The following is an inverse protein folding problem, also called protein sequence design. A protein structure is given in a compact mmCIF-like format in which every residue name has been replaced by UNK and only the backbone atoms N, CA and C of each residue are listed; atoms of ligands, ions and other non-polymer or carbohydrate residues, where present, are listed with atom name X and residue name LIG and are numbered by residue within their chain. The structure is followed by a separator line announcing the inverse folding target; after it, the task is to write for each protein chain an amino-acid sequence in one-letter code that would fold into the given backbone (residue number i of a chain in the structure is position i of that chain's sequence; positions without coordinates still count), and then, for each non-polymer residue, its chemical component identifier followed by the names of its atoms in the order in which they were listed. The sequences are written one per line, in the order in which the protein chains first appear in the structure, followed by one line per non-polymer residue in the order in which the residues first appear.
data_IF_961164027590
#
_entry.id   IF_961164027590
#
_cell.length_a   1.000
_cell.length_b   1.000
_cell.length_c   1.000
_cell.angle_alpha   90.00
_cell.angle_beta   90.00
_cell.angle_gamma   90.00
#
_symmetry.space_group_name_H-M   'P 1'
#
loop_
_entity.id
_entity.type
_entity.pdbx_description
1 polymer ?
#
# COMPACT_ATOMS: atom_id res chain seq x y z
N UNK A 1 -94.35 24.07 14.63
CA UNK A 1 -93.42 24.24 14.66
C UNK A 1 -92.00 23.25 14.92
N UNK A 2 -91.57 22.93 13.49
CA UNK A 2 -90.86 22.30 13.05
C UNK A 2 -89.43 22.95 12.90
N UNK A 3 -88.50 22.23 13.59
CA UNK A 3 -86.95 22.70 13.74
C UNK A 3 -86.67 21.70 12.08
N UNK A 4 -86.52 22.41 11.25
CA UNK A 4 -85.25 22.09 10.02
C UNK A 4 -83.60 21.49 10.45
N UNK A 5 -83.02 20.66 10.95
CA UNK A 5 -81.72 20.71 10.97
C UNK A 5 -80.97 21.31 9.57
N UNK A 6 -80.26 22.24 10.07
CA UNK A 6 -79.39 22.84 8.86
C UNK A 6 -77.89 22.34 8.31
N UNK A 7 -77.90 21.85 7.24
CA UNK A 7 -76.93 20.42 6.36
C UNK A 7 -75.71 21.42 5.65
N UNK A 8 -74.58 21.84 6.61
CA UNK A 8 -73.52 22.30 5.65
C UNK A 8 -72.48 21.75 4.78
N UNK A 9 -73.49 21.54 3.72
CA UNK A 9 -72.20 21.14 2.51
C UNK A 9 -71.38 22.05 1.83
N UNK A 10 -70.51 21.69 2.38
CA UNK A 10 -69.26 22.76 1.61
C UNK A 10 -68.61 22.17 0.61
N UNK A 11 -68.73 23.19 -0.53
CA UNK A 11 -68.01 22.42 -1.78
C UNK A 11 -66.89 21.45 -1.60
N UNK A 12 -66.92 20.23 -2.20
CA UNK A 12 -65.88 19.18 -2.48
C UNK A 12 -64.89 19.84 -2.89
N UNK A 13 -63.68 20.18 -2.27
CA UNK A 13 -62.42 20.33 -3.22
C UNK A 13 -62.23 19.53 -4.27
N UNK A 14 -61.79 20.06 -5.59
CA UNK A 14 -61.30 18.91 -6.36
C UNK A 14 -60.22 18.32 -6.27
N UNK A 15 -60.04 17.06 -6.37
CA UNK A 15 -58.50 16.74 -6.37
C UNK A 15 -58.23 16.14 -8.00
N UNK A 16 -57.45 17.07 -8.08
CA UNK A 16 -56.62 17.45 -9.25
C UNK A 16 -55.65 16.11 -9.57
N UNK A 17 -56.03 15.32 -10.38
CA UNK A 17 -55.10 14.26 -10.52
C UNK A 17 -54.26 14.23 -11.63
N UNK A 18 -52.38 14.27 -11.40
CA UNK A 18 -51.73 14.55 -12.21
C UNK A 18 -51.47 14.28 -12.95
N UNK A 19 -51.14 14.71 -14.44
CA UNK A 19 -51.43 14.41 -16.13
C UNK A 19 -50.64 13.32 -15.77
N UNK A 20 -51.64 12.15 -16.72
CA UNK A 20 -51.18 10.60 -16.44
C UNK A 20 -49.68 10.96 -16.91
N UNK A 21 -49.31 11.81 -17.97
CA UNK A 21 -47.31 11.82 -18.50
C UNK A 21 -46.60 12.16 -17.53
N UNK A 22 -47.38 12.75 -16.74
CA UNK A 22 -46.10 12.98 -15.57
C UNK A 22 -45.96 11.76 -14.76
N UNK A 23 -46.92 11.09 -14.08
CA UNK A 23 -46.83 9.74 -13.61
C UNK A 23 -45.64 8.45 -14.20
N UNK A 24 -46.14 8.36 -15.75
CA UNK A 24 -45.41 7.97 -16.10
C UNK A 24 -44.28 8.53 -17.00
N UNK A 25 -43.41 9.73 -16.67
CA UNK A 25 -42.53 10.39 -16.59
C UNK A 25 -41.89 9.92 -15.28
N UNK A 26 -42.25 10.31 -13.76
CA UNK A 26 -41.70 10.07 -12.42
C UNK A 26 -41.31 8.25 -12.28
N UNK A 27 -42.63 8.06 -13.00
CA UNK A 27 -42.33 6.33 -12.86
C UNK A 27 -41.19 5.55 -13.51
N UNK A 28 -40.72 6.14 -14.63
CA UNK A 28 -39.54 5.69 -15.49
C UNK A 28 -38.57 6.43 -14.84
N UNK A 29 -38.27 7.52 -14.48
CA UNK A 29 -37.19 7.97 -14.04
C UNK A 29 -36.92 7.24 -12.47
N UNK A 30 -38.02 6.72 -11.36
CA UNK A 30 -37.46 5.87 -10.59
C UNK A 30 -37.21 4.50 -11.13
N UNK A 31 -37.85 4.13 -11.91
CA UNK A 31 -37.25 2.16 -13.10
C UNK A 31 -35.97 2.64 -13.02
N UNK A 32 -34.94 4.04 -13.70
CA UNK A 32 -34.26 4.07 -14.32
C UNK A 32 -33.35 4.23 -13.58
N UNK A 33 -33.56 4.83 -11.86
CA UNK A 33 -32.68 5.23 -11.14
C UNK A 33 -32.52 3.99 -9.83
N UNK A 34 -33.63 2.73 -9.79
CA UNK A 34 -32.94 1.56 -9.35
C UNK A 34 -32.62 0.74 -10.32
N UNK A 35 -32.47 1.08 -11.63
CA UNK A 35 -31.33 0.17 -12.85
C UNK A 35 -29.87 0.50 -12.32
N UNK A 36 -29.62 1.85 -12.20
CA UNK A 36 -28.72 2.88 -12.09
C UNK A 36 -28.10 1.88 -10.54
N UNK A 37 -28.97 2.55 -9.17
CA UNK A 37 -28.72 1.91 -8.20
C UNK A 37 -28.17 0.58 -7.64
N UNK A 38 -29.19 -0.67 -8.08
CA UNK A 38 -29.05 -1.64 -8.06
C UNK A 38 -28.82 -2.44 -8.70
N UNK A 39 -28.01 -2.17 -10.20
CA UNK A 39 -27.95 -3.29 -11.68
C UNK A 39 -26.81 -2.42 -11.61
N UNK A 40 -26.43 -1.49 -11.96
CA UNK A 40 -25.10 -0.93 -12.50
C UNK A 40 -24.13 -0.61 -11.72
N UNK A 41 -24.61 0.16 -10.66
CA UNK A 41 -23.81 0.48 -9.63
C UNK A 41 -23.30 -0.82 -9.05
N UNK A 42 -23.51 -1.69 -8.44
CA UNK A 42 -23.06 -2.55 -7.91
C UNK A 42 -22.34 -3.83 -9.35
N UNK A 43 -22.66 -3.54 -10.43
CA UNK A 43 -21.67 -4.20 -11.21
C UNK A 43 -20.50 -3.58 -11.77
N UNK A 44 -20.72 -2.17 -11.61
CA UNK A 44 -19.30 -1.31 -11.81
C UNK A 44 -18.54 -1.69 -10.82
N UNK A 45 -18.83 -1.54 -9.64
CA UNK A 45 -17.97 -2.12 -8.38
C UNK A 45 -17.37 -3.21 -8.01
N UNK A 46 -18.33 -4.19 -8.36
CA UNK A 46 -17.62 -5.47 -8.59
C UNK A 46 -16.87 -5.54 -9.63
N UNK A 47 -16.86 -4.84 -10.97
CA UNK A 47 -15.46 -4.77 -12.01
C UNK A 47 -14.56 -3.97 -11.52
N UNK A 48 -14.54 -3.00 -11.20
CA UNK A 48 -13.98 -1.61 -10.30
C UNK A 48 -12.90 -2.88 -9.58
N UNK A 49 -13.64 -3.27 -8.43
CA UNK A 49 -12.82 -4.33 -7.33
C UNK A 49 -12.02 -5.96 -7.90
N UNK A 50 -13.05 -6.48 -8.62
CA UNK A 50 -12.10 -7.65 -9.64
C UNK A 50 -10.87 -6.97 -10.37
N UNK A 51 -10.56 -6.04 -10.32
CA UNK A 51 -9.55 -5.49 -11.32
C UNK A 51 -8.34 -5.08 -10.44
N UNK A 52 -8.70 -4.87 -9.07
CA UNK A 52 -7.44 -4.73 -8.52
C UNK A 52 -7.03 -5.99 -7.80
N UNK A 53 -5.52 -6.31 -7.95
CA UNK A 53 -5.04 -7.28 -7.21
C UNK A 53 -5.32 -7.49 -5.88
N UNK A 54 -5.49 -8.69 -5.54
CA UNK A 54 -5.37 -9.16 -4.07
C UNK A 54 -4.10 -9.26 -4.05
N UNK A 55 -3.97 -9.33 -2.63
CA UNK A 55 -2.43 -9.44 -1.51
C UNK A 55 -3.01 -10.79 -0.38
N UNK A 56 -4.02 -10.84 -0.23
CA UNK A 56 -4.69 -11.96 0.46
C UNK A 56 -3.80 -12.96 0.92
N UNK A 57 -3.47 -13.55 -0.24
CA UNK A 57 -2.46 -14.80 -0.28
C UNK A 57 -0.76 -14.57 0.54
N UNK A 58 -0.98 -13.48 0.60
CA UNK A 58 0.84 -12.99 1.63
C UNK A 58 0.51 -13.34 2.52
N UNK A 59 2.09 -13.84 3.19
CA UNK A 59 2.70 -13.19 4.36
C UNK A 59 2.49 -11.95 4.85
N UNK A 60 2.51 -11.41 6.03
CA UNK A 60 2.35 -9.99 6.64
C UNK A 60 3.45 -9.60 6.98
N UNK A 61 4.57 -10.87 7.45
CA UNK A 61 6.05 -10.41 7.87
C UNK A 61 6.89 -11.11 7.12
N UNK A 62 7.89 -10.49 7.20
CA UNK A 62 9.44 -11.40 6.31
C UNK A 62 9.96 -12.13 7.54
N UNK A 63 10.61 -13.50 6.99
CA UNK A 63 11.89 -13.60 8.40
C UNK A 63 13.49 -13.56 8.22
N UNK A 64 13.89 -13.46 9.11
CA UNK A 64 15.26 -13.41 9.16
C UNK A 64 15.74 -14.93 8.08
N UNK A 65 16.98 -15.32 8.05
CA UNK A 65 17.64 -16.32 7.55
C UNK A 65 17.73 -17.66 8.47
N UNK A 66 17.85 -17.29 10.35
CA UNK A 66 17.59 -18.25 10.85
C UNK A 66 16.21 -18.22 11.29
N UNK A 67 15.07 -18.10 10.69
CA UNK A 67 13.36 -17.92 10.86
C UNK A 67 12.89 -17.36 12.24
N UNK A 68 13.39 -16.24 12.48
CA UNK A 68 13.35 -15.22 13.11
C UNK A 68 11.92 -14.32 12.59
N UNK A 69 10.21 -14.03 13.02
CA UNK A 69 9.57 -12.68 12.58
C UNK A 69 10.78 -11.44 11.89
N UNK A 70 10.85 -11.02 10.86
CA UNK A 70 11.60 -9.92 10.48
C UNK A 70 10.82 -9.03 10.30
N UNK A 71 10.73 -8.04 9.40
CA UNK A 71 9.82 -6.74 9.13
C UNK A 71 9.00 -6.90 8.94
N UNK A 72 7.54 -5.88 8.95
CA UNK A 72 6.77 -6.45 8.48
C UNK A 72 6.10 -5.79 7.19
N UNK A 73 5.31 -6.15 5.80
CA UNK A 73 4.84 -5.64 4.91
C UNK A 73 4.35 -4.78 4.75
N UNK A 74 4.13 -3.68 4.47
CA UNK A 74 3.74 -2.35 4.09
C UNK A 74 3.69 -1.56 2.79
N UNK A 75 4.14 -2.00 1.84
CA UNK A 75 3.76 -1.41 0.36
C UNK A 75 4.13 -2.38 -0.61
N UNK A 76 3.35 -2.54 -1.59
CA UNK A 76 3.21 -3.09 -2.40
C UNK A 76 3.23 -2.02 -3.74
N UNK A 77 4.32 -2.38 -5.17
CA UNK A 77 3.78 -1.67 -6.32
C UNK A 77 3.42 -2.87 -7.45
N UNK A 78 2.81 -2.18 -8.57
CA UNK A 78 2.42 -2.79 -9.93
C UNK A 78 3.37 -2.15 -10.62
N UNK A 79 4.45 -3.36 -11.41
CA UNK A 79 4.58 -2.58 -12.74
C UNK A 79 5.41 -4.02 -13.19
N UNK A 80 6.68 -3.65 -14.17
CA UNK A 80 7.54 -4.16 -14.80
C UNK A 80 8.68 -3.92 -13.63
N UNK A 81 10.12 -4.90 -13.64
CA UNK A 81 11.05 -4.69 -13.22
C UNK A 81 11.53 -3.29 -13.33
N UNK A 82 12.21 -3.20 -14.39
CA UNK A 82 12.55 -2.16 -15.10
C UNK A 82 11.86 -0.76 -15.14
N UNK A 83 10.83 -0.87 -14.69
CA UNK A 83 9.71 0.52 -14.26
C UNK A 83 10.02 0.34 -12.70
N UNK A 84 10.12 -0.64 -11.62
CA UNK A 84 10.05 -0.26 -10.38
C UNK A 84 11.27 0.31 -10.22
N UNK A 85 12.52 -0.20 -11.02
CA UNK A 85 14.13 0.48 -10.88
C UNK A 85 14.00 1.81 -11.22
N UNK A 86 13.36 1.96 -12.07
CA UNK A 86 12.84 3.43 -12.91
C UNK A 86 12.88 4.29 -11.63
N UNK A 87 11.33 4.57 -11.30
CA UNK A 87 11.01 5.25 -10.70
C UNK A 87 11.73 5.27 -9.29
N UNK A 88 12.06 3.99 -8.65
CA UNK A 88 13.31 4.25 -7.54
C UNK A 88 13.98 5.28 -7.61
N UNK A 89 14.57 5.17 -8.64
CA UNK A 89 15.86 5.98 -9.27
C UNK A 89 15.25 7.15 -9.04
N UNK A 90 14.55 7.36 -10.39
CA UNK A 90 13.51 9.41 -10.04
C UNK A 90 13.17 9.58 -8.70
N UNK A 91 12.85 8.61 -7.69
CA UNK A 91 12.48 8.90 -6.55
C UNK A 91 14.10 9.35 -5.31
N UNK A 92 15.18 9.14 -5.63
CA UNK A 92 16.28 9.62 -5.64
C UNK A 92 16.87 8.79 -4.00
N UNK A 93 16.37 7.23 -4.42
CA UNK A 93 16.37 5.70 -3.92
C UNK A 93 17.31 4.94 -4.65
N UNK A 94 18.65 4.79 -4.54
CA UNK A 94 19.32 4.06 -5.21
C UNK A 94 19.23 2.09 -4.60
N UNK A 95 20.00 1.68 -5.68
CA UNK A 95 19.66 -0.17 -5.37
C UNK A 95 20.84 -0.16 -4.66
N UNK A 96 20.51 -1.14 -3.49
CA UNK A 96 21.16 -1.98 -2.50
C UNK A 96 22.15 -2.77 -3.41
N UNK A 97 23.32 -2.60 -2.92
CA UNK A 97 24.36 -4.01 -3.32
C UNK A 97 24.14 -5.50 -2.24
N UNK A 98 23.91 -6.56 -3.83
CA UNK A 98 23.49 -8.08 -2.45
C UNK A 98 24.78 -8.42 -1.78
N UNK A 99 24.26 -8.73 -0.49
CA UNK A 99 25.64 -8.92 0.75
C UNK A 99 26.03 -10.18 -0.02
N UNK A 100 27.56 -10.01 0.04
CA UNK A 100 28.55 -10.94 -0.36
C UNK A 100 29.93 -10.59 0.30
N UNK A 101 30.92 -11.58 0.79
CA UNK A 101 31.64 -12.02 1.38
C UNK A 101 32.55 -10.28 1.15
N UNK A 102 32.56 -9.50 0.23
CA UNK A 102 33.06 -8.46 0.19
C UNK A 102 32.38 -7.20 1.00
N UNK A 103 31.14 -7.50 0.56
CA UNK A 103 30.46 -6.13 1.36
C UNK A 103 30.38 -6.44 2.61
N UNK A 104 30.47 -7.71 3.41
CA UNK A 104 30.16 -7.64 4.73
C UNK A 104 31.82 -7.14 5.53
N UNK A 105 32.90 -7.02 4.56
CA UNK A 105 34.25 -6.28 5.15
C UNK A 105 34.04 -4.65 4.95
N UNK A 106 33.11 -4.26 3.80
CA UNK A 106 33.28 -3.20 3.28
C UNK A 106 32.33 -2.50 4.44
N UNK A 107 31.19 -3.01 5.09
CA UNK A 107 29.85 -2.30 5.60
C UNK A 107 30.64 -2.19 7.32
N UNK A 108 31.85 -3.16 7.54
CA UNK A 108 32.40 -3.13 8.93
C UNK A 108 33.42 -2.03 8.50
N UNK A 109 33.88 -1.76 7.60
CA UNK A 109 34.93 -0.42 7.19
C UNK A 109 34.63 0.76 6.99
N UNK A 110 32.96 0.68 6.19
CA UNK A 110 32.62 2.06 6.30
C UNK A 110 31.78 2.64 7.52
N UNK A 111 31.50 1.57 8.79
CA UNK A 111 31.02 1.88 9.55
C UNK A 111 31.42 2.31 10.78
N UNK A 112 33.17 1.87 10.41
CA UNK A 112 34.36 2.53 11.55
C UNK A 112 34.86 4.01 10.95
N UNK A 113 34.74 3.70 9.75
CA UNK A 113 35.10 5.65 8.89
C UNK A 113 34.23 6.58 8.83
N UNK A 114 32.75 6.08 9.62
CA UNK A 114 31.87 7.20 9.36
C UNK A 114 31.63 7.55 7.61
N UNK A 115 31.78 6.67 6.26
CA UNK A 115 31.85 7.35 5.50
C UNK A 115 30.27 6.75 4.98
N UNK A 116 29.51 7.90 4.30
CA UNK A 116 28.20 6.95 3.38
C UNK A 116 28.79 6.56 2.21
N UNK A 117 28.04 5.60 2.49
CA UNK A 117 27.82 4.15 0.78
C UNK A 117 26.74 4.61 0.37
N UNK A 118 26.74 5.16 -0.41
CA UNK A 118 25.10 5.33 -1.17
C UNK A 118 24.33 3.41 -1.42
N UNK A 119 25.88 2.36 -1.78
CA UNK A 119 25.46 1.24 -2.24
C UNK A 119 25.62 0.47 -1.28
N UNK A 120 25.43 0.77 0.43
CA UNK A 120 25.63 -0.14 1.28
C UNK A 120 24.96 -1.27 1.62
N UNK A 121 24.91 -2.56 1.39
CA UNK A 121 24.36 -3.95 1.31
C UNK A 121 23.49 -3.54 2.95
N UNK A 122 22.14 -3.63 2.39
CA UNK A 122 21.21 -4.09 3.20
C UNK A 122 20.98 -5.54 3.91
N UNK A 123 20.36 -6.44 5.35
CA UNK A 123 20.73 -7.06 5.32
C UNK A 123 19.93 -8.07 4.65
N UNK A 124 20.01 -9.22 4.39
CA UNK A 124 18.77 -10.34 3.42
C UNK A 124 17.49 -10.72 5.07
N UNK A 125 16.29 -10.36 4.05
CA UNK A 125 15.33 -10.75 4.66
C UNK A 125 14.77 -11.65 3.76
N UNK A 126 13.72 -12.57 4.30
CA UNK A 126 13.31 -13.81 3.45
C UNK A 126 11.45 -13.55 3.15
N UNK A 127 11.20 -14.04 2.27
CA UNK A 127 9.45 -14.13 2.15
C UNK A 127 9.31 -15.43 1.06
N UNK A 128 8.55 -16.34 1.35
CA UNK A 128 8.33 -17.18 0.52
C UNK A 128 9.11 -18.54 0.16
N UNK A 129 10.21 -18.30 1.64
CA UNK A 129 11.88 -19.09 1.72
C UNK A 129 12.71 -18.29 0.60
N UNK A 130 12.35 -17.30 -0.14
CA UNK A 130 13.75 -16.78 -0.46
C UNK A 130 14.00 -15.33 -0.07
N UNK A 131 15.40 -14.88 -0.38
CA UNK A 131 15.51 -13.79 -0.45
C UNK A 131 14.56 -12.52 -1.19
N UNK A 132 14.99 -11.29 -0.72
CA UNK A 132 13.97 -10.35 -1.59
C UNK A 132 15.03 -10.14 -3.00
N UNK A 133 13.91 -10.13 -3.68
CA UNK A 133 14.85 -9.73 -5.44
C UNK A 133 15.39 -8.52 -5.71
N UNK A 134 14.98 -7.50 -5.03
CA UNK A 134 15.46 -5.89 -4.98
C UNK A 134 15.33 -5.81 -3.93
N UNK A 135 16.42 -4.38 -3.52
CA UNK A 135 16.64 -3.77 -1.86
C UNK A 135 16.95 -2.34 -2.26
N UNK A 136 16.39 -1.30 -2.16
CA UNK A 136 17.07 0.02 -2.38
C UNK A 136 17.10 0.76 -0.47
N UNK A 137 17.95 1.59 -1.16
CA UNK A 137 18.08 2.58 0.14
C UNK A 137 18.42 4.18 -0.36
N UNK A 138 18.11 4.96 0.69
CA UNK A 138 17.98 6.33 0.66
C UNK A 138 19.19 6.84 2.14
N UNK A 139 19.99 7.44 1.84
CA UNK A 139 20.97 7.89 3.04
C UNK A 139 20.39 9.40 3.29
N UNK A 140 20.15 9.14 5.01
CA UNK A 140 20.29 10.80 5.35
C UNK A 140 21.15 11.89 5.97
N UNK A 141 21.31 12.69 5.38
CA UNK A 141 22.76 13.08 5.55
C UNK A 141 23.89 12.75 5.41
N UNK A 142 25.07 12.77 6.34
CA UNK A 142 26.27 12.12 5.95
C UNK A 142 26.79 11.56 6.69
N UNK A 143 25.47 10.49 7.42
CA UNK A 143 25.64 9.63 8.32
C UNK A 143 25.07 8.13 8.09
N UNK A 144 26.25 6.93 7.87
CA UNK A 144 26.21 6.24 7.04
C UNK A 144 24.93 4.90 7.90
N UNK A 145 24.81 5.75 9.48
CA UNK A 145 23.60 4.95 10.28
C UNK A 145 22.42 5.35 10.38
N UNK A 146 21.80 6.57 9.48
CA UNK A 146 21.00 6.32 9.13
C UNK A 146 20.19 6.77 7.76
N UNK A 147 19.52 5.73 7.29
CA UNK A 147 18.90 5.45 5.80
C UNK A 147 17.39 4.92 6.08
N UNK A 148 16.51 6.00 5.19
CA UNK A 148 15.73 4.74 4.74
C UNK A 148 16.00 3.49 3.62
N UNK A 149 15.13 2.55 4.15
CA UNK A 149 15.88 1.29 3.24
C UNK A 149 14.21 0.08 2.62
N UNK A 150 14.07 -0.39 1.31
CA UNK A 150 12.88 -0.77 1.70
C UNK A 150 13.44 -1.83 0.29
N UNK A 151 13.19 -3.27 0.82
CA UNK A 151 12.96 -4.37 -0.10
C UNK A 151 11.84 -5.26 -0.49
N UNK A 152 11.72 -5.30 -1.83
CA UNK A 152 10.31 -5.57 -2.72
C UNK A 152 10.68 -7.78 -3.19
N UNK A 153 10.01 -7.93 -3.07
CA UNK A 153 10.03 -9.33 -3.04
C UNK A 153 8.90 -9.71 -4.63
N UNK A 154 9.03 -9.70 -5.67
CA UNK A 154 7.66 -10.36 -6.90
C UNK A 154 7.29 -11.26 -6.72
N UNK A 155 5.88 -11.39 -6.54
CA UNK A 155 4.91 -12.58 -6.34
C UNK A 155 4.60 -13.10 -7.89
N UNK A 156 4.15 -14.00 -7.29
CA UNK A 156 3.74 -15.48 -8.61
C UNK A 156 2.31 -14.50 -9.40
N UNK A 157 2.38 -14.78 -10.25
CA UNK A 157 1.19 -14.77 -11.45
C UNK A 157 1.28 -12.50 -11.38
N UNK A 158 0.20 -12.49 -12.38
CA UNK A 158 0.38 -11.04 -12.47
C UNK A 158 -0.97 -10.14 -12.35
N UNK A 159 -1.34 -8.99 -12.65
CA UNK A 159 -2.53 -8.24 -12.78
C UNK A 159 -3.49 -9.21 -14.32
N UNK A 160 -4.79 -8.52 -14.12
CA UNK A 160 -5.08 -9.23 -15.54
C UNK A 160 -4.82 -8.18 -16.57
N UNK A 161 -4.11 -7.44 -16.50
CA UNK A 161 -3.69 -6.58 -17.62
C UNK A 161 -2.05 -6.90 -17.92
N UNK A 162 -1.98 -8.12 -16.93
CA UNK A 162 0.03 -8.74 -17.16
C UNK A 162 0.76 -8.26 -16.70
N UNK A 163 0.48 -7.59 -15.63
CA UNK A 163 1.44 -6.18 -14.83
C UNK A 163 1.94 -7.00 -13.72
N UNK A 164 3.35 -7.27 -13.76
CA UNK A 164 3.77 -7.98 -12.61
C UNK A 164 3.91 -7.19 -11.50
N UNK A 165 3.25 -8.01 -9.90
CA UNK A 165 3.06 -7.75 -8.55
C UNK A 165 4.27 -7.92 -7.85
N UNK A 166 4.88 -6.30 -7.10
CA UNK A 166 5.48 -6.15 -6.46
C UNK A 166 5.04 -6.19 -4.58
N UNK A 167 5.49 -7.07 -3.61
CA UNK A 167 5.63 -6.68 -1.91
C UNK A 167 6.89 -5.79 -1.75
N UNK A 168 6.58 -5.27 -0.49
CA UNK A 168 7.59 -5.26 0.23
C UNK A 168 7.60 -4.37 1.58
N UNK A 169 8.94 -4.32 1.96
CA UNK A 169 8.88 -3.66 3.11
C UNK A 169 9.52 -2.45 3.36
N UNK A 170 9.22 -1.28 3.69
CA UNK A 170 10.29 0.10 4.16
C UNK A 170 9.99 -0.04 5.69
N UNK A 171 11.44 0.03 5.79
CA UNK A 171 12.12 0.74 7.55
C UNK A 171 12.89 1.91 7.36
N UNK A 172 12.74 2.36 8.34
CA UNK A 172 14.28 3.56 8.59
C UNK A 172 15.18 2.97 9.56
N UNK A 173 16.30 2.70 9.46
CA UNK A 173 17.27 2.65 10.16
C UNK A 173 17.52 4.03 10.80
N UNK A 174 17.35 4.02 12.56
CA UNK A 174 17.38 4.62 13.45
C UNK A 174 19.08 5.32 13.80
N UNK A 175 19.28 4.01 13.98
CA UNK A 175 21.23 4.33 14.78
C UNK A 175 21.28 2.63 14.65
N UNK A 176 23.13 2.73 14.93
CA UNK A 176 24.01 1.39 14.49
C UNK A 176 23.75 0.47 16.44
N UNK A 177 23.04 -0.59 16.55
CA UNK A 177 23.11 -0.92 17.92
C UNK A 177 23.61 -2.54 17.85
N UNK A 178 23.11 -3.00 19.28
CA UNK A 178 23.46 -4.59 19.34
C UNK A 178 22.02 -5.07 19.36
N UNK A 179 21.66 -6.24 17.98
CA UNK A 179 20.69 -7.00 18.18
C UNK A 179 20.22 -7.56 19.83
N UNK A 180 18.68 -7.16 20.07
CA UNK A 180 18.30 -7.92 21.46
C UNK A 180 18.35 -9.62 21.20
N UNK A 181 18.54 -9.88 20.47
CA UNK A 181 18.22 -11.54 19.98
C UNK A 181 19.80 -12.13 20.05
N UNK A 182 20.72 -11.40 19.07
CA UNK A 182 21.68 -12.13 18.53
C UNK A 182 22.91 -11.60 19.55
N UNK A 183 22.63 -10.25 20.01
CA UNK A 183 23.87 -9.48 20.52
C UNK A 183 25.00 -8.83 19.94
N UNK A 184 24.67 -9.09 18.18
CA UNK A 184 26.29 -8.91 17.07
C UNK A 184 25.20 -7.41 16.84
N UNK A 185 26.13 -6.69 16.21
CA UNK A 185 25.95 -5.44 15.65
C UNK A 185 24.88 -5.45 14.20
N UNK A 186 24.05 -4.17 14.73
CA UNK A 186 22.93 -4.18 13.81
C UNK A 186 22.34 -2.80 13.72
N UNK A 187 21.52 -2.66 12.60
CA UNK A 187 20.65 -1.71 12.49
C UNK A 187 19.93 -1.38 13.26
N UNK A 188 19.08 -0.58 14.16
CA UNK A 188 17.62 -0.71 15.24
C UNK A 188 17.00 0.55 14.14
N UNK A 189 15.88 -0.46 13.87
CA UNK A 189 14.30 0.15 13.07
C UNK A 189 13.79 0.69 13.67
N UNK A 190 13.20 2.50 13.39
CA UNK A 190 12.23 2.81 13.99
C UNK A 190 11.01 2.27 13.90
N UNK A 191 10.27 2.56 15.20
CA UNK A 191 9.23 1.56 15.31
C UNK A 191 7.48 1.74 15.04
N UNK A 192 7.89 3.01 14.15
CA UNK A 192 6.52 3.00 13.49
C UNK A 192 7.35 3.07 11.63
N UNK A 193 6.71 2.04 11.59
CA UNK A 193 7.01 1.42 9.86
C UNK A 193 5.86 2.47 8.74
N UNK A 194 4.74 2.73 9.15
CA UNK A 194 3.92 3.60 8.55
C UNK A 194 4.71 4.80 7.81
N UNK A 195 5.41 5.38 8.69
CA UNK A 195 6.24 6.65 8.59
C UNK A 195 6.93 6.26 7.57
N UNK A 196 8.04 5.61 7.60
CA UNK A 196 8.57 4.90 6.31
C UNK A 196 7.71 4.70 5.21
N UNK A 197 6.65 3.59 5.19
CA UNK A 197 5.67 3.42 4.29
C UNK A 197 5.19 4.86 3.85
N UNK A 198 4.80 6.32 4.28
CA UNK A 198 4.46 7.01 3.75
C UNK A 198 5.09 8.03 3.31
N UNK A 199 6.35 7.98 3.70
CA UNK A 199 7.83 9.01 3.29
C UNK A 199 7.83 8.70 1.44
N UNK A 200 8.17 7.00 1.39
CA UNK A 200 8.11 6.22 0.56
C UNK A 200 7.38 6.63 -0.91
N UNK A 201 6.00 6.61 -0.62
CA UNK A 201 4.96 7.05 -1.06
C UNK A 201 5.35 8.46 -1.63
N UNK A 202 5.39 9.07 -0.39
CA UNK A 202 5.71 10.88 -1.08
C UNK A 202 6.67 10.88 -2.25
N UNK A 203 8.00 10.51 -2.07
CA UNK A 203 9.26 10.32 -3.15
C UNK A 203 8.99 9.77 -4.37
N UNK A 204 7.81 8.71 -4.29
CA UNK A 204 7.15 7.88 -5.51
C UNK A 204 6.34 8.85 -6.12
N UNK A 205 5.51 9.27 -5.24
CA UNK A 205 4.24 10.36 -6.30
C UNK A 205 5.13 11.39 -6.76
N UNK A 206 6.16 12.14 -6.06
CA UNK A 206 6.81 13.23 -6.52
C UNK A 206 7.48 13.22 -7.58
N UNK A 207 7.57 12.09 -8.39
CA UNK A 207 8.01 11.93 -9.96
C UNK A 207 7.47 11.54 -11.07
N UNK A 208 5.86 11.85 -11.09
CA UNK A 208 4.78 12.06 -11.56
C UNK A 208 4.51 10.77 -11.83
N UNK A 209 4.82 9.12 -11.78
CA UNK A 209 5.50 8.22 -12.85
C UNK A 209 4.03 7.25 -11.80
N UNK A 210 3.48 7.61 -10.71
CA UNK A 210 2.55 6.88 -10.43
C UNK A 210 0.99 7.05 -10.96
N UNK A 211 0.08 5.62 -11.49
CA UNK A 211 -0.60 6.08 -11.87
C UNK A 211 -1.62 6.00 -11.02
N UNK A 212 -1.53 5.19 -10.09
CA UNK A 212 -2.92 4.95 -8.83
C UNK A 212 -1.75 4.46 -7.86
N UNK A 213 -2.53 5.06 -6.44
CA UNK A 213 -2.24 5.08 -5.42
C UNK A 213 -3.47 4.83 -4.53
N UNK A 214 -3.65 3.16 -3.62
CA UNK A 214 -4.44 3.62 -2.96
C UNK A 214 -4.32 2.55 -1.87
N UNK A 215 -4.83 1.82 -0.80
CA UNK A 215 -4.34 1.03 0.41
C UNK A 215 -5.45 0.25 0.57
N UNK A 216 -4.64 -0.78 1.15
CA UNK A 216 -5.30 -1.92 1.24
C UNK A 216 -5.81 -2.27 2.63
N UNK A 217 -7.05 -1.69 3.29
CA UNK A 217 -7.70 -1.84 4.64
C UNK A 217 -7.24 -2.78 5.24
N UNK A 218 -6.70 -2.88 6.57
CA UNK A 218 -6.48 -4.28 7.54
C UNK A 218 -5.56 -5.04 6.93
N UNK A 219 -4.97 -4.96 5.97
CA UNK A 219 -3.71 -6.50 5.76
C UNK A 219 -3.64 -6.71 6.95
N UNK A 220 -3.02 -6.06 8.05
CA UNK A 220 -2.37 -6.69 8.99
C UNK A 220 -3.53 -6.97 10.12
N UNK A 221 -3.47 -8.08 10.45
CA UNK A 221 -4.24 -8.49 11.93
C UNK A 221 -3.64 -8.05 13.18
N UNK A 222 -2.09 -7.93 13.53
CA UNK A 222 -1.06 -7.66 14.47
C UNK A 222 -1.16 -6.62 14.04
N UNK A 223 -1.45 -5.58 15.12
CA UNK A 223 -0.67 -3.97 14.59
C UNK A 223 0.38 -3.86 15.24
N UNK A 224 1.29 -4.41 15.92
CA UNK A 224 2.39 -4.44 16.65
C UNK A 224 3.31 -5.71 17.10
N UNK A 225 4.87 -5.46 17.10
CA UNK A 225 5.11 -6.61 17.37
C UNK A 225 6.89 -6.30 17.46
N UNK A 226 7.80 -7.09 17.20
CA UNK A 226 8.99 -7.37 17.14
C UNK A 226 9.79 -8.13 16.10
N UNK A 227 11.05 -7.03 15.59
CA UNK A 227 11.27 -8.13 14.15
C UNK A 227 12.63 -8.71 14.91
N UNK A 228 13.17 -9.37 13.90
CA UNK A 228 14.36 -10.23 14.47
C UNK A 228 15.38 -10.19 15.10
N UNK A 229 15.64 -8.84 14.65
CA UNK A 229 16.71 -7.60 15.96
C UNK A 229 16.28 -7.55 17.58
N UNK A 230 14.44 -7.84 17.39
CA UNK A 230 13.94 -7.63 18.45
C UNK A 230 13.52 -6.14 18.58
N UNK A 231 13.75 -5.68 17.96
CA UNK A 231 13.16 -4.29 17.66
C UNK A 231 11.62 -4.04 17.64
N UNK A 232 11.07 -2.93 18.48
CA UNK A 232 9.53 -3.18 18.20
C UNK A 232 8.72 -2.67 17.09
N UNK A 233 8.02 -2.98 16.54
CA UNK A 233 7.29 -2.05 15.65
C UNK A 233 5.59 -2.40 15.62
N UNK A 234 5.32 -1.08 15.02
CA UNK A 234 3.63 -0.88 15.07
C UNK A 234 3.05 0.00 13.85
N UNK A 235 2.11 -0.36 13.62
CA UNK A 235 1.13 -0.30 12.10
C UNK A 235 -0.06 0.25 11.83
N UNK A 236 -0.51 0.86 11.31
CA UNK A 236 -2.16 1.03 11.25
C UNK A 236 -3.10 -0.20 10.73
N UNK A 237 -1.98 -0.91 10.04
CA UNK A 237 -2.24 -2.45 9.76
C UNK A 237 -2.81 -2.22 8.15
N UNK A 238 -2.66 -1.47 7.25
CA UNK A 238 -3.20 -0.91 5.99
C UNK A 238 -1.70 -1.27 4.79
N UNK A 239 -2.00 -1.95 3.66
CA UNK A 239 -0.48 -1.67 2.65
C UNK A 239 -1.09 -0.71 1.81
N UNK A 240 0.29 0.16 1.76
CA UNK A 240 0.05 0.43 0.51
C UNK A 240 0.26 0.27 -1.33
N UNK A 241 -0.58 0.31 -1.78
CA UNK A 241 -0.16 0.00 -3.26
C UNK A 241 -0.18 1.02 -4.45
N UNK A 242 1.45 1.57 -5.05
CA UNK A 242 1.64 2.41 -6.54
C UNK A 242 1.35 1.30 -7.38
N UNK A 243 0.56 1.92 -8.17
CA UNK A 243 0.73 1.66 -9.81
C UNK A 243 1.58 1.98 -10.63
N UNK A 244 2.52 1.73 -11.18
CA UNK A 244 3.56 2.51 -11.97
C UNK A 244 3.13 2.82 -13.18
N UNK A 245 3.42 4.18 -13.81
CA UNK A 245 2.31 4.59 -15.05
C UNK A 245 2.95 3.71 -16.11
N UNK A 246 2.19 3.44 -17.23
CA UNK A 246 2.73 2.65 -18.56
C UNK A 246 3.05 3.06 -19.20
N UNK A 247 4.21 3.63 -19.71
CA UNK A 247 4.56 4.23 -20.70
C UNK A 247 3.75 4.62 -22.14
N UNK A 248 3.02 2.91 -22.34
CA UNK A 248 2.21 2.94 -23.48
C UNK A 248 0.75 3.36 -23.50
N UNK A 249 0.44 3.68 -22.10
CA UNK A 249 -1.43 3.66 -21.75
C UNK A 249 -1.69 4.87 -22.48
N UNK A 250 -1.45 5.76 -23.29
CA UNK A 250 -1.75 6.91 -24.03
C UNK A 250 -2.65 6.47 -25.53
#
# INVERSE_FOLDING_TARGET
MENEPDNPTGPATPRVSPPRRIVHGVVALLLAWLVVAYLLAPLGWKWFIWRRPTFDDTPRLTETSDHHPGDPLNVALIGSQDQLKAIMKAAGWYQAAALGLHSDLKIAEDSVFSRPDPEAPVSSLYLFGRRQDLAFEQPVGDNPRHRHHVRFWKLEGETEDGRAKWIGSAVYDAHVGLSRTTGQITHVTAADVDAERDYLFQCLAATGELAEEYAVDGFHTQLHGRNGGGDPWRTDGDLYVGVIADPNDD
#
